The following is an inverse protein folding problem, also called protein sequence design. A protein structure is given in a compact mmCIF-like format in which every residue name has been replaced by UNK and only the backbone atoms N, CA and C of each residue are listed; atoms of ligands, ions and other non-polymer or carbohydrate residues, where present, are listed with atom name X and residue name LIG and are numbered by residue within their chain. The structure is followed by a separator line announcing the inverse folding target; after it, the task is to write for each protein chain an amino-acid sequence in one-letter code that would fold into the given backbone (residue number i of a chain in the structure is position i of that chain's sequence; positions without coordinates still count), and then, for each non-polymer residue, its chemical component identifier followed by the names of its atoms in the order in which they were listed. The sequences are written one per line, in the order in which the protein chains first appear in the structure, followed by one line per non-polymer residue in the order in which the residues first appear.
data_IF_526386551457
#
_entry.id   IF_526386551457
#
_cell.length_a   1.000
_cell.length_b   1.000
_cell.length_c   1.000
_cell.angle_alpha   90.00
_cell.angle_beta   90.00
_cell.angle_gamma   90.00
#
_symmetry.space_group_name_H-M   'P 1'
#
loop_
_entity.id
_entity.type
_entity.pdbx_description
1 polymer ?
#
# COMPACT_ATOMS: atom_id res chain seq x y z
N UNK A 1 21.96 -59.79 -45.41
CA UNK A 1 22.80 -60.03 -44.62
C UNK A 1 23.05 -58.79 -43.21
N UNK A 2 22.72 -59.37 -41.93
CA UNK A 2 23.01 -58.84 -40.80
C UNK A 2 22.27 -57.42 -40.55
N UNK A 3 21.81 -57.46 -39.32
CA UNK A 3 21.15 -56.74 -38.69
C UNK A 3 22.42 -56.11 -37.79
N UNK A 4 22.56 -55.09 -37.47
CA UNK A 4 23.64 -54.46 -36.08
C UNK A 4 22.85 -53.52 -35.30
N UNK A 5 22.33 -53.38 -34.06
CA UNK A 5 21.98 -53.19 -33.08
C UNK A 5 22.92 -52.22 -32.37
N UNK A 6 23.11 -51.33 -32.48
CA UNK A 6 24.27 -50.55 -31.20
C UNK A 6 23.63 -49.15 -30.83
N UNK A 7 22.82 -49.82 -29.71
CA UNK A 7 22.76 -49.21 -28.28
C UNK A 7 24.23 -48.67 -27.92
N UNK A 8 24.29 -47.34 -28.09
CA UNK A 8 25.59 -47.15 -26.79
C UNK A 8 24.69 -45.26 -26.19
N UNK A 9 24.42 -45.42 -24.89
CA UNK A 9 24.55 -44.03 -23.70
C UNK A 9 24.17 -42.61 -24.13
N UNK A 10 22.90 -42.75 -23.67
CA UNK A 10 22.18 -41.75 -22.75
C UNK A 10 23.37 -41.36 -21.73
N UNK A 11 24.07 -40.47 -22.40
CA UNK A 11 25.07 -39.49 -20.91
C UNK A 11 24.41 -38.87 -20.35
N UNK A 12 23.84 -39.13 -18.81
CA UNK A 12 22.99 -38.32 -18.31
C UNK A 12 24.76 -37.81 -17.75
N UNK A 13 25.05 -36.39 -17.97
CA UNK A 13 24.93 -35.41 -17.62
C UNK A 13 24.60 -35.16 -15.88
N UNK A 14 25.09 -35.60 -15.07
CA UNK A 14 24.80 -35.22 -13.82
C UNK A 14 25.18 -33.63 -13.84
N UNK A 15 24.04 -32.68 -14.25
CA UNK A 15 23.90 -31.45 -13.77
C UNK A 15 24.48 -30.97 -12.25
N UNK A 16 25.67 -31.30 -12.25
CA UNK A 16 26.08 -30.60 -10.74
C UNK A 16 25.46 -29.32 -10.75
N UNK A 17 23.76 -29.61 -10.22
CA UNK A 17 23.27 -28.41 -9.16
C UNK A 17 23.91 -28.16 -8.09
N UNK A 18 25.14 -27.45 -7.89
CA UNK A 18 25.36 -27.47 -6.37
C UNK A 18 24.69 -27.19 -5.05
N UNK A 19 23.88 -28.11 -4.68
CA UNK A 19 23.09 -28.01 -3.98
C UNK A 19 23.52 -27.00 -2.47
N UNK A 20 22.92 -25.95 -2.78
CA UNK A 20 23.08 -24.63 -2.07
C UNK A 20 22.87 -24.85 -0.92
N UNK A 21 24.09 -24.59 0.26
CA UNK A 21 23.86 -24.78 1.98
C UNK A 21 22.15 -24.03 2.12
N UNK A 22 21.95 -24.27 3.37
CA UNK A 22 20.42 -23.29 3.82
C UNK A 22 21.13 -21.56 4.00
N UNK A 23 22.63 -22.05 4.02
CA UNK A 23 23.37 -20.76 5.13
C UNK A 23 23.73 -20.14 3.64
N UNK A 24 23.55 -20.70 2.40
CA UNK A 24 23.57 -19.53 1.32
C UNK A 24 22.35 -19.28 0.90
N UNK A 25 21.33 -20.08 0.88
CA UNK A 25 19.91 -19.68 0.17
C UNK A 25 19.70 -18.43 1.38
N UNK A 26 19.81 -19.15 2.55
CA UNK A 26 19.32 -17.53 3.82
C UNK A 26 19.95 -15.88 3.58
N UNK A 27 21.69 -16.35 3.20
CA UNK A 27 22.37 -14.82 2.58
C UNK A 27 21.82 -14.29 0.67
N UNK A 28 21.37 -14.90 -0.04
CA UNK A 28 20.68 -14.70 -1.10
C UNK A 28 18.88 -14.06 -0.61
N UNK A 29 18.27 -14.69 0.65
CA UNK A 29 17.13 -13.94 0.94
C UNK A 29 17.50 -13.18 1.46
N UNK A 30 18.44 -12.86 2.48
CA UNK A 30 18.55 -11.64 2.90
C UNK A 30 18.69 -10.26 2.39
N UNK A 31 20.00 -10.71 0.92
CA UNK A 31 20.24 -9.93 0.09
C UNK A 31 19.06 -9.59 -0.61
N UNK A 32 18.28 -10.51 -1.10
CA UNK A 32 17.19 -10.03 -2.21
C UNK A 32 16.33 -9.13 -0.95
N UNK A 33 15.73 -9.44 0.13
CA UNK A 33 14.85 -8.53 1.14
C UNK A 33 15.48 -7.22 1.10
N UNK A 34 17.04 -7.16 1.42
CA UNK A 34 17.61 -5.98 1.39
C UNK A 34 17.43 -4.92 -0.09
N UNK A 35 17.53 -5.60 -1.04
CA UNK A 35 17.24 -5.03 -2.45
C UNK A 35 15.90 -4.08 -2.75
N UNK A 36 14.69 -5.38 -2.24
CA UNK A 36 13.50 -5.08 -2.14
C UNK A 36 13.33 -3.84 -1.27
N UNK A 37 13.64 -3.72 -0.53
CA UNK A 37 13.31 -2.90 0.90
C UNK A 37 14.15 -1.45 0.18
N UNK A 38 15.16 -1.78 -0.59
CA UNK A 38 15.98 -0.49 -1.21
C UNK A 38 15.32 0.12 -2.73
N UNK A 39 14.60 -0.77 -3.22
CA UNK A 39 13.87 -1.04 -4.54
C UNK A 39 12.16 0.31 -3.87
N UNK A 40 11.95 -0.36 -3.32
CA UNK A 40 10.72 0.23 -2.76
C UNK A 40 10.98 1.26 -1.56
N UNK A 41 11.83 1.89 -1.68
CA UNK A 41 12.66 3.34 -1.19
C UNK A 41 12.17 4.55 -2.09
N UNK A 42 12.37 4.27 -3.75
CA UNK A 42 12.39 5.18 -4.70
C UNK A 42 11.55 5.61 -5.66
N UNK A 43 10.27 4.93 -5.36
CA UNK A 43 9.40 5.04 -6.26
C UNK A 43 8.16 6.52 -5.45
N UNK A 44 7.83 6.96 -7.06
CA UNK A 44 6.92 8.17 -6.94
C UNK A 44 5.49 7.59 -7.19
N UNK A 45 4.79 7.90 -6.08
CA UNK A 45 3.42 7.30 -6.26
C UNK A 45 2.60 8.80 -5.73
N UNK A 46 0.83 8.24 -6.20
CA UNK A 46 0.34 8.72 -5.84
C UNK A 46 -0.57 8.64 -5.10
N UNK A 47 -1.07 9.41 -3.63
CA UNK A 47 -1.67 9.17 -2.68
C UNK A 47 -3.01 9.93 -2.27
N UNK A 48 -4.27 9.15 -2.35
CA UNK A 48 -5.32 9.86 -2.03
C UNK A 48 -5.82 9.55 -0.30
N UNK A 49 -5.81 10.95 0.64
CA UNK A 49 -6.61 10.57 1.65
C UNK A 49 -8.06 10.88 1.36
N UNK A 50 -8.80 10.24 1.97
CA UNK A 50 -10.15 10.71 2.77
C UNK A 50 -10.70 10.50 3.93
N UNK A 51 -11.66 11.45 4.21
CA UNK A 51 -11.82 11.72 5.64
C UNK A 51 -13.52 12.12 5.74
N UNK A 52 -14.51 11.31 6.16
CA UNK A 52 -15.59 11.31 6.74
C UNK A 52 -16.14 11.55 7.98
N UNK A 53 -16.43 12.75 8.53
CA UNK A 53 -16.64 12.94 9.33
C UNK A 53 -18.61 12.82 9.94
N UNK A 54 -19.41 11.94 10.78
CA UNK A 54 -20.54 12.08 11.22
C UNK A 54 -19.93 12.58 12.72
N UNK A 55 -21.29 13.70 13.01
CA UNK A 55 -21.22 14.03 14.62
C UNK A 55 -22.19 12.93 15.11
N UNK A 56 -22.27 12.75 16.77
CA UNK A 56 -22.89 11.76 17.72
C UNK A 56 -24.49 11.61 17.06
N UNK A 57 -24.63 12.25 16.64
CA UNK A 57 -26.30 12.23 16.31
C UNK A 57 -25.94 11.44 15.08
N UNK A 58 -25.05 10.84 14.53
CA UNK A 58 -25.06 10.04 12.69
C UNK A 58 -25.05 10.94 12.21
N UNK A 59 -25.36 11.77 11.87
CA UNK A 59 -25.78 13.07 10.56
C UNK A 59 -24.37 13.16 10.13
N UNK A 60 -23.93 13.08 8.79
CA UNK A 60 -22.45 13.59 7.90
C UNK A 60 -22.46 15.30 8.00
N UNK A 61 -21.28 15.13 8.53
CA UNK A 61 -21.11 16.88 9.00
C UNK A 61 -20.12 17.65 7.56
N UNK A 62 -19.08 16.73 7.26
CA UNK A 62 -17.87 17.24 6.44
C UNK A 62 -17.76 15.47 5.88
N UNK A 63 -17.29 15.99 4.57
CA UNK A 63 -16.19 14.91 3.82
C UNK A 63 -15.18 15.56 2.82
N UNK A 64 -13.76 15.34 2.93
CA UNK A 64 -12.77 15.39 2.35
C UNK A 64 -12.10 14.86 2.02
N UNK A 65 -11.43 14.85 0.18
CA UNK A 65 -10.79 14.37 -0.41
C UNK A 65 -9.26 14.93 -0.63
N UNK A 66 -8.25 14.15 -0.28
CA UNK A 66 -7.06 15.34 -0.52
C UNK A 66 -6.02 14.69 -1.69
N UNK A 67 -5.95 14.76 -2.65
CA UNK A 67 -4.32 13.77 -3.41
C UNK A 67 -3.35 14.55 -2.88
N UNK A 68 -1.89 13.65 -3.52
CA UNK A 68 -0.78 14.55 -3.11
C UNK A 68 -0.07 13.17 -3.88
N UNK A 69 1.09 14.00 -4.43
CA UNK A 69 2.19 13.21 -5.03
C UNK A 69 3.34 13.28 -4.16
N UNK A 70 3.79 11.58 -3.70
CA UNK A 70 4.47 11.14 -2.69
C UNK A 70 5.73 10.97 -3.68
N UNK A 71 6.85 11.62 -3.11
CA UNK A 71 8.16 11.16 -3.39
C UNK A 71 8.79 10.59 -2.51
N UNK A 72 10.16 10.45 -2.94
CA UNK A 72 11.30 10.19 -2.05
C UNK A 72 11.91 11.45 -1.98
N UNK A 73 12.45 11.53 -0.75
CA UNK A 73 13.76 12.90 -0.30
C UNK A 73 14.31 12.13 0.63
N UNK A 74 15.76 12.99 0.57
CA UNK A 74 16.66 12.78 1.49
C UNK A 74 16.89 12.20 3.30
N UNK A 75 15.93 13.43 3.66
CA UNK A 75 15.30 12.77 5.16
C UNK A 75 13.94 12.59 5.36
N UNK A 76 13.02 12.00 4.62
CA UNK A 76 11.70 11.42 4.09
C UNK A 76 11.22 11.60 3.16
N UNK A 77 9.98 11.44 3.38
CA UNK A 77 9.32 11.34 1.98
C UNK A 77 8.39 12.55 1.36
N UNK A 78 8.84 13.47 0.64
CA UNK A 78 8.33 14.83 0.01
C UNK A 78 6.67 14.31 -0.66
N UNK A 79 6.07 15.50 -0.22
CA UNK A 79 4.43 15.12 -0.38
C UNK A 79 3.96 16.39 -0.60
N UNK A 80 3.38 16.94 -2.07
CA UNK A 80 2.85 17.65 -2.68
C UNK A 80 1.56 17.20 -2.80
N UNK A 81 0.99 18.48 -2.13
CA UNK A 81 -0.82 18.15 -2.36
C UNK A 81 -0.89 19.12 -3.90
N UNK A 82 -1.88 18.20 -4.21
CA UNK A 82 -2.20 18.42 -5.82
C UNK A 82 -3.36 18.78 -5.76
N UNK A 83 -4.49 17.86 -4.73
CA UNK A 83 -6.06 18.63 -5.10
C UNK A 83 -6.76 18.37 -3.38
N UNK A 84 -7.61 19.11 -3.39
CA UNK A 84 -8.38 19.07 -2.11
C UNK A 84 -10.40 19.11 -3.06
N UNK A 85 -11.07 18.42 -2.18
CA UNK A 85 -12.05 17.96 -2.88
C UNK A 85 -13.11 18.15 -1.29
N UNK A 86 -13.95 18.70 -0.69
CA UNK A 86 -14.43 18.88 0.66
C UNK A 86 -15.85 19.27 0.34
N UNK A 87 -16.76 19.00 1.48
CA UNK A 87 -18.24 19.10 1.32
C UNK A 87 -18.08 19.06 2.71
N UNK A 88 -19.18 19.97 3.38
CA UNK A 88 -19.73 20.64 4.51
C UNK A 88 -21.43 20.35 4.08
N UNK A 89 -21.57 19.71 5.30
CA UNK A 89 -23.24 19.39 5.17
C UNK A 89 -23.60 19.97 6.63
N UNK A 90 -24.88 21.21 6.60
CA UNK A 90 -25.27 21.71 7.64
C UNK A 90 -27.03 21.71 7.22
N UNK A 91 -27.38 20.64 7.63
CA UNK A 91 -28.82 20.81 7.46
C UNK A 91 -28.82 20.01 6.13
N UNK A 92 -30.03 20.90 5.25
CA UNK A 92 -30.03 20.48 3.89
C UNK A 92 -29.12 21.57 2.79
N UNK A 93 -28.48 21.90 3.32
CA UNK A 93 -27.45 22.54 2.83
C UNK A 93 -26.02 21.93 2.88
N UNK A 94 -25.18 22.12 1.75
CA UNK A 94 -23.86 21.59 1.27
C UNK A 94 -23.74 22.83 0.65
N UNK A 95 -21.95 23.02 1.41
CA UNK A 95 -21.01 23.72 0.77
C UNK A 95 -20.00 22.87 0.07
N UNK A 96 -18.99 23.48 -0.58
CA UNK A 96 -18.30 22.81 -1.65
C UNK A 96 -16.41 24.01 -1.26
N UNK A 97 -15.69 23.18 -0.89
CA UNK A 97 -14.80 23.73 -0.74
C UNK A 97 -13.37 23.19 -1.76
N UNK A 98 -12.33 23.96 -1.76
CA UNK A 98 -10.79 23.13 -2.06
C UNK A 98 -9.46 23.39 -1.57
N UNK A 99 -9.77 23.93 -0.69
CA UNK A 99 -8.40 24.29 0.00
C UNK A 99 -8.94 23.33 1.58
N UNK A 100 -7.10 22.74 1.91
CA UNK A 100 -7.12 21.86 3.10
C UNK A 100 -7.16 23.03 4.29
N UNK A 101 -7.56 22.51 5.23
CA UNK A 101 -7.96 23.15 6.53
C UNK A 101 -9.10 24.29 6.22
N UNK A 102 -9.82 24.48 5.09
CA UNK A 102 -11.19 25.21 5.19
C UNK A 102 -11.76 24.96 6.37
N UNK A 103 -12.19 26.12 6.84
CA UNK A 103 -12.81 26.85 8.21
C UNK A 103 -14.36 27.44 7.81
N UNK A 104 -15.44 27.33 7.78
CA UNK A 104 -16.24 27.95 7.96
C UNK A 104 -17.00 29.48 9.03
N UNK A 105 -16.46 29.33 9.95
CA UNK A 105 -16.01 29.98 10.85
C UNK A 105 -15.51 29.70 11.84
N UNK A 106 -15.09 30.85 12.89
CA UNK A 106 -14.07 31.03 13.74
C UNK A 106 -14.16 29.97 15.30
N UNK A 107 -15.38 29.11 15.06
CA UNK A 107 -15.55 27.60 15.92
C UNK A 107 -16.45 26.47 14.92
N UNK A 108 -15.12 26.21 14.09
CA UNK A 108 -15.43 24.99 12.81
C UNK A 108 -15.01 23.56 13.43
N UNK A 109 -15.40 23.16 14.59
CA UNK A 109 -14.52 21.66 14.84
C UNK A 109 -14.89 20.52 14.11
N UNK A 110 -15.65 21.07 13.34
CA UNK A 110 -15.79 19.81 12.31
C UNK A 110 -14.35 20.14 11.09
N UNK A 111 -14.35 21.17 10.65
CA UNK A 111 -13.10 21.49 9.82
C UNK A 111 -11.76 21.03 10.77
N UNK A 112 -11.67 21.63 11.67
CA UNK A 112 -10.78 21.50 12.57
C UNK A 112 -9.98 19.65 12.95
N UNK A 113 -11.18 18.93 13.26
CA UNK A 113 -10.61 17.72 13.05
C UNK A 113 -10.38 16.92 11.86
N UNK A 114 -11.05 17.03 10.73
CA UNK A 114 -11.14 16.80 9.61
C UNK A 114 -9.64 17.32 9.01
N UNK A 115 -8.76 18.29 9.20
CA UNK A 115 -7.49 18.72 8.83
C UNK A 115 -6.69 17.96 9.62
N UNK A 116 -6.84 17.65 11.20
CA UNK A 116 -6.43 17.55 12.27
C UNK A 116 -5.83 15.42 12.10
N UNK A 117 -7.42 14.85 11.12
CA UNK A 117 -7.20 13.47 11.01
C UNK A 117 -6.64 13.18 9.62
N UNK A 118 -7.02 13.90 8.61
CA UNK A 118 -6.35 14.30 7.11
C UNK A 118 -4.80 13.78 7.32
N UNK A 119 -4.17 15.31 8.08
CA UNK A 119 -2.41 15.12 8.50
C UNK A 119 -1.70 13.83 9.36
N UNK A 120 -2.77 13.53 10.10
CA UNK A 120 -2.11 12.28 10.81
C UNK A 120 -1.84 10.96 10.36
N UNK A 121 -3.12 10.77 9.40
CA UNK A 121 -2.79 9.79 8.13
C UNK A 121 -1.80 9.66 7.23
N UNK A 122 -1.64 11.14 7.01
CA UNK A 122 -0.46 11.50 5.91
C UNK A 122 0.86 11.36 6.95
N UNK A 123 0.75 11.60 7.99
CA UNK A 123 2.24 11.57 8.27
C UNK A 123 2.79 10.79 9.30
N UNK A 124 2.09 9.64 9.74
CA UNK A 124 1.92 8.51 10.31
C UNK A 124 3.05 8.05 9.70
N UNK A 125 4.33 7.31 11.07
CA UNK A 125 5.44 6.65 10.89
C UNK A 125 4.90 5.36 10.16
N UNK A 126 3.79 4.79 10.99
CA UNK A 126 3.13 3.64 10.50
C UNK A 126 2.40 3.06 9.25
N UNK A 127 3.33 2.39 8.63
CA UNK A 127 3.13 2.10 7.20
C UNK A 127 1.55 1.58 7.07
N UNK A 128 1.15 2.10 6.15
CA UNK A 128 -0.50 1.29 6.35
C UNK A 128 -0.50 0.61 5.49
N UNK A 129 -0.71 -0.60 6.53
CA UNK A 129 -0.63 -2.02 6.51
C UNK A 129 -1.97 -2.65 4.78
N UNK A 130 -1.35 -2.51 3.62
CA UNK A 130 -2.40 -2.76 2.77
C UNK A 130 -3.01 -4.23 3.48
N UNK A 131 -4.29 -4.26 3.45
CA UNK A 131 -5.43 -5.47 4.06
C UNK A 131 -5.20 -6.08 2.50
N UNK A 132 -4.56 -7.01 2.42
CA UNK A 132 -4.46 -8.15 1.20
C UNK A 132 -6.06 -8.87 1.20
N UNK A 133 -6.40 -8.76 0.28
CA UNK A 133 -7.43 -9.15 -0.32
C UNK A 133 -7.84 -10.62 0.69
N UNK A 134 -8.83 -11.12 1.62
CA UNK A 134 -9.13 -12.20 2.13
C UNK A 134 -8.96 -13.28 1.21
N UNK A 135 -8.10 -14.28 1.06
CA UNK A 135 -8.06 -15.25 0.45
C UNK A 135 -9.84 -15.96 1.38
N UNK A 136 -10.56 -16.36 0.45
CA UNK A 136 -12.11 -16.77 0.62
C UNK A 136 -11.19 -18.69 0.56
N UNK A 137 -11.18 -19.45 2.35
CA UNK A 137 -10.96 -20.14 2.67
C UNK A 137 -11.77 -20.73 2.03
N UNK A 138 -11.07 -21.92 0.96
CA UNK A 138 -11.96 -22.97 0.67
C UNK A 138 -11.95 -24.07 1.23
N UNK A 139 -12.62 -24.66 2.65
CA UNK A 139 -13.05 -26.02 2.50
C UNK A 139 -11.99 -26.74 2.74
N UNK A 140 -11.71 -27.37 4.49
CA UNK A 140 -10.84 -28.43 4.78
C UNK A 140 -11.60 -29.86 3.99
N UNK A 141 -10.43 -30.45 2.98
CA UNK A 141 -10.35 -31.80 2.86
C UNK A 141 -10.35 -32.69 4.02
N UNK A 142 -11.42 -33.70 4.20
CA UNK A 142 -11.70 -34.29 5.49
C UNK A 142 -10.91 -35.57 4.37
N UNK A 143 -9.83 -36.05 4.82
CA UNK A 143 -9.57 -37.74 4.41
C UNK A 143 -9.80 -38.58 5.43
N UNK A 144 -10.67 -39.45 4.87
CA UNK A 144 -11.05 -40.59 5.81
C UNK A 144 -10.33 -41.61 6.63
#
# INVERSE_FOLDING_TARGET
MKLRLATLLFSALPALAETLTADEIMRRVADNQTKAQEARKNFVYDMNVFVRLKRASGKLAREESRDYIVAPGATGAKRKLVKVEGKILDGKNATTYSEAGYKKKDMDIDGGLTDAFARDVMWSKNDVRVQAPESNGSGTAKTA
#
